data_IF_109066621660
#
_entry.id   IF_109066621660
#
_cell.length_a   1.000
_cell.length_b   1.000
_cell.length_c   1.000
_cell.angle_alpha   90.00
_cell.angle_beta   90.00
_cell.angle_gamma   90.00
#
_symmetry.space_group_name_H-M   'P 1'
#
loop_
_entity.id
_entity.type
_entity.pdbx_description
1 polymer ?
#
# COMPACT_ATOMS: atom_id res chain seq x y z
N UNK A 1 10.40 -27.22 -29.34
CA UNK A 1 10.96 -25.60 -29.14
C UNK A 1 10.86 -24.82 -30.18
N UNK A 2 10.46 -23.87 -29.92
CA UNK A 2 10.39 -22.76 -30.78
C UNK A 2 11.36 -21.89 -30.67
N UNK A 3 12.47 -21.71 -31.62
CA UNK A 3 13.06 -21.12 -32.01
C UNK A 3 12.84 -19.11 -31.87
N UNK A 4 12.73 -18.97 -30.74
CA UNK A 4 12.40 -17.56 -30.60
C UNK A 4 13.38 -16.70 -30.94
N UNK A 5 12.82 -15.13 -31.64
CA UNK A 5 13.86 -14.65 -32.21
C UNK A 5 14.48 -13.72 -30.85
N UNK A 6 15.84 -13.26 -30.91
CA UNK A 6 16.68 -12.46 -29.80
C UNK A 6 15.96 -11.03 -30.21
N UNK A 7 15.64 -10.73 -28.56
CA UNK A 7 15.18 -9.40 -28.22
C UNK A 7 15.42 -8.31 -28.59
N UNK A 8 16.23 -7.37 -29.16
CA UNK A 8 16.61 -6.43 -29.31
C UNK A 8 16.65 -5.10 -28.72
N UNK A 9 17.75 -3.67 -28.67
CA UNK A 9 17.21 -2.89 -27.95
C UNK A 9 16.14 -1.99 -29.06
N UNK A 10 15.74 -0.73 -28.66
CA UNK A 10 14.99 -0.30 -29.52
C UNK A 10 16.10 0.97 -30.67
N UNK A 11 16.05 1.05 -31.80
CA UNK A 11 16.61 1.56 -32.26
C UNK A 11 16.47 3.53 -32.27
N UNK A 12 14.89 3.97 -32.13
CA UNK A 12 14.24 5.17 -32.07
C UNK A 12 13.43 4.65 -30.93
N UNK A 13 13.69 5.78 -29.70
CA UNK A 13 12.52 5.49 -28.97
C UNK A 13 12.31 6.95 -28.19
N UNK A 14 11.27 7.29 -28.51
CA UNK A 14 11.01 8.71 -28.06
C UNK A 14 10.06 8.36 -26.50
N UNK A 15 10.69 8.89 -25.08
CA UNK A 15 10.41 8.90 -23.75
C UNK A 15 9.35 10.04 -23.56
N UNK A 16 8.31 10.05 -23.95
CA UNK A 16 6.96 11.34 -23.95
C UNK A 16 6.70 11.09 -22.25
N UNK A 17 7.64 11.10 -21.39
CA UNK A 17 7.37 11.59 -19.96
C UNK A 17 7.54 13.15 -19.62
N UNK A 18 6.86 13.61 -18.89
CA UNK A 18 6.61 15.25 -18.69
C UNK A 18 5.82 14.90 -16.88
N UNK A 19 6.83 14.63 -16.11
CA UNK A 19 6.00 15.01 -14.77
C UNK A 19 5.57 16.59 -14.81
N UNK A 20 4.70 16.54 -13.76
CA UNK A 20 4.09 16.99 -12.95
C UNK A 20 5.25 17.61 -11.88
N UNK A 21 5.03 19.13 -11.80
CA UNK A 21 5.84 19.14 -10.06
C UNK A 21 5.88 18.32 -8.98
N UNK A 22 4.50 17.88 -8.48
CA UNK A 22 4.67 17.04 -7.64
C UNK A 22 4.93 15.13 -8.21
N UNK A 23 4.76 14.86 -9.48
CA UNK A 23 5.32 13.53 -9.53
C UNK A 23 6.59 14.01 -10.27
N UNK A 24 7.46 14.64 -10.71
CA UNK A 24 9.25 15.44 -10.13
C UNK A 24 9.82 14.75 -9.07
N UNK A 25 8.45 15.44 -8.10
CA UNK A 25 9.38 15.11 -6.39
C UNK A 25 9.01 13.90 -6.09
N UNK A 26 8.34 12.75 -6.65
CA UNK A 26 8.23 11.61 -6.21
C UNK A 26 9.15 10.84 -6.94
N UNK A 27 9.84 11.39 -8.39
CA UNK A 27 10.26 10.73 -9.21
C UNK A 27 11.88 10.59 -8.89
N UNK A 28 12.19 12.02 -8.18
CA UNK A 28 13.54 12.07 -7.55
C UNK A 28 13.93 11.05 -6.30
N UNK A 29 13.12 10.65 -5.41
CA UNK A 29 12.87 9.49 -4.71
C UNK A 29 13.33 8.30 -4.93
N UNK A 30 12.74 8.35 -5.92
CA UNK A 30 12.66 7.08 -6.99
C UNK A 30 14.06 6.26 -7.30
N UNK A 31 14.76 7.69 -7.90
CA UNK A 31 16.16 7.21 -8.30
C UNK A 31 17.59 6.93 -7.88
N UNK A 32 18.32 6.08 -7.96
CA UNK A 32 19.03 5.20 -7.54
C UNK A 32 20.37 6.36 -7.30
N UNK A 33 20.47 7.22 -8.14
CA UNK A 33 21.84 8.28 -8.52
C UNK A 33 21.86 9.24 -7.50
N UNK A 34 20.54 9.96 -7.66
CA UNK A 34 20.52 11.35 -7.28
C UNK A 34 19.65 11.46 -5.50
N UNK A 35 20.89 12.29 -4.90
CA UNK A 35 20.13 12.29 -3.15
C UNK A 35 18.75 13.33 -3.47
N UNK A 36 17.75 12.93 -2.78
CA UNK A 36 16.41 13.64 -2.76
C UNK A 36 16.66 15.19 -2.16
N UNK A 37 17.80 15.16 -0.82
CA UNK A 37 17.96 16.50 -0.51
C UNK A 37 18.78 17.36 -1.34
N UNK A 38 19.77 17.04 -2.37
CA UNK A 38 20.10 17.88 -2.48
C UNK A 38 20.55 18.31 -3.93
N UNK A 39 19.87 17.07 -4.11
CA UNK A 39 20.40 16.54 -6.21
C UNK A 39 21.93 15.92 -5.93
N UNK A 40 22.72 15.86 -5.50
CA UNK A 40 23.99 15.49 -5.00
C UNK A 40 23.80 13.81 -5.70
N UNK A 41 25.35 13.44 -5.78
CA UNK A 41 25.41 11.79 -6.71
C UNK A 41 25.59 10.99 -5.15
N UNK A 42 24.79 9.79 -5.20
CA UNK A 42 24.79 8.56 -4.49
C UNK A 42 25.92 7.81 -4.51
N UNK A 43 26.85 7.33 -3.54
CA UNK A 43 27.87 6.52 -3.64
C UNK A 43 27.87 5.57 -2.55
N UNK A 44 28.31 4.56 -2.65
CA UNK A 44 28.34 3.41 -1.75
C UNK A 44 29.65 3.57 -0.74
N UNK A 45 29.63 3.73 0.20
CA UNK A 45 30.77 4.18 1.32
C UNK A 45 30.91 3.01 2.17
N UNK A 46 32.29 2.39 1.98
CA UNK A 46 32.26 1.02 3.10
C UNK A 46 32.36 1.81 4.37
N UNK A 47 31.48 1.07 5.22
CA UNK A 47 31.27 1.22 6.60
C UNK A 47 31.92 0.43 7.72
N UNK A 48 32.37 -0.69 6.96
CA UNK A 48 33.01 -2.17 8.25
C UNK A 48 32.81 -3.54 7.54
N UNK A 49 32.89 -4.36 8.31
CA UNK A 49 33.26 -5.62 7.85
C UNK A 49 31.91 -6.22 8.99
N UNK A 50 31.40 -7.33 8.52
CA UNK A 50 30.46 -7.91 9.22
C UNK A 50 31.25 -9.02 9.84
N UNK A 51 31.02 -10.16 10.87
CA UNK A 51 31.60 -11.40 11.24
C UNK A 51 32.33 -12.18 10.37
N UNK A 52 31.86 -11.94 9.44
CA UNK A 52 32.35 -13.26 8.39
C UNK A 52 33.25 -12.10 7.57
N UNK A 53 33.62 -11.34 7.65
CA UNK A 53 35.10 -10.15 7.39
C UNK A 53 34.06 -9.61 5.64
N UNK A 54 33.08 -9.69 5.37
CA UNK A 54 32.31 -9.52 4.35
C UNK A 54 32.39 -7.63 4.21
N UNK A 55 32.57 -7.07 3.07
CA UNK A 55 32.25 -5.78 3.13
C UNK A 55 31.54 -5.10 3.47
N UNK A 56 30.66 -4.54 4.35
CA UNK A 56 29.15 -3.48 4.76
C UNK A 56 29.25 -1.82 4.20
N UNK A 57 28.63 -2.21 2.99
CA UNK A 57 28.41 -0.76 1.94
C UNK A 57 27.15 0.01 2.57
N UNK A 58 27.06 1.97 3.14
CA UNK A 58 26.02 2.40 3.34
C UNK A 58 25.78 3.22 1.77
N UNK A 59 25.00 3.82 1.06
CA UNK A 59 24.81 4.78 0.34
C UNK A 59 24.86 6.36 1.26
N UNK A 60 25.50 6.95 0.66
CA UNK A 60 25.84 8.33 0.76
C UNK A 60 25.69 9.31 -0.01
N UNK A 61 25.19 10.34 0.14
CA UNK A 61 25.18 11.59 -0.97
C UNK A 61 26.69 12.22 -0.85
N UNK A 62 27.88 12.49 -2.05
CA UNK A 62 28.58 13.33 -1.95
C UNK A 62 28.92 14.63 -1.74
N UNK A 63 27.96 15.07 -2.10
CA UNK A 63 27.68 16.18 -1.37
C UNK A 63 27.25 16.78 -0.43
N UNK A 64 26.06 15.84 0.67
CA UNK A 64 26.03 16.74 1.62
C UNK A 64 26.07 15.76 2.86
N UNK A 65 26.50 14.42 2.76
CA UNK A 65 26.50 13.35 3.19
C UNK A 65 25.42 12.79 3.90
N UNK A 66 24.14 13.03 2.94
CA UNK A 66 22.82 12.35 3.66
C UNK A 66 22.63 10.50 3.26
N UNK A 67 23.15 10.16 4.36
CA UNK A 67 22.70 8.60 4.33
C UNK A 67 21.00 8.14 4.38
N UNK A 68 19.91 8.84 4.53
CA UNK A 68 19.24 8.50 4.86
C UNK A 68 17.93 8.68 3.35
N UNK A 69 18.16 7.65 2.73
CA UNK A 69 17.27 7.39 1.37
C UNK A 69 16.11 6.47 1.74
N UNK A 70 15.19 7.54 1.09
CA UNK A 70 14.09 6.47 0.85
C UNK A 70 13.68 5.19 0.54
N UNK A 71 13.34 4.72 0.98
CA UNK A 71 13.12 2.59 0.44
C UNK A 71 11.87 2.48 0.19
N UNK A 72 10.71 2.89 1.25
CA UNK A 72 9.55 2.68 0.90
C UNK A 72 9.07 4.15 0.54
N UNK A 73 8.22 4.29 -0.54
CA UNK A 73 7.88 5.36 -0.82
C UNK A 73 6.20 5.29 -1.17
N UNK A 74 5.61 6.38 -0.39
CA UNK A 74 3.39 6.24 -0.42
C UNK A 74 3.45 7.87 -1.32
N UNK A 75 3.12 7.77 -2.63
CA UNK A 75 2.00 8.11 -3.42
C UNK A 75 1.04 8.49 -2.97
N UNK A 76 -0.02 9.02 -2.16
CA UNK A 76 -0.95 8.84 -1.50
C UNK A 76 -2.11 10.37 -2.16
N UNK A 77 -3.18 10.25 -2.11
CA UNK A 77 -4.35 11.52 -1.90
C UNK A 77 -5.41 10.84 -3.07
N UNK A 78 -5.64 11.80 -3.78
CA UNK A 78 -6.87 12.03 -4.85
C UNK A 78 -6.63 11.13 -6.02
N UNK A 79 -7.78 10.57 -6.29
CA UNK A 79 -7.33 9.87 -7.24
C UNK A 79 -7.13 11.01 -8.94
N UNK A 80 -6.74 10.34 -9.90
CA UNK A 80 -6.39 11.01 -11.14
C UNK A 80 -5.38 11.92 -11.61
N UNK A 81 -4.47 11.85 -10.16
CA UNK A 81 -2.96 12.37 -10.36
C UNK A 81 -2.20 11.87 -10.69
N UNK A 82 -2.15 10.43 -11.72
CA UNK A 82 -1.14 9.86 -12.00
C UNK A 82 -0.11 9.07 -11.77
N UNK A 83 -0.70 9.14 -10.56
CA UNK A 83 0.61 8.11 -9.13
C UNK A 83 0.88 6.85 -10.26
N UNK A 84 -0.40 6.01 -10.83
CA UNK A 84 0.26 4.38 -11.18
C UNK A 84 0.61 4.65 -12.98
N UNK A 85 0.33 5.73 -13.52
CA UNK A 85 1.30 5.69 -14.60
C UNK A 85 2.81 6.49 -14.37
N UNK A 86 3.15 7.29 -13.41
CA UNK A 86 4.38 7.74 -12.60
C UNK A 86 5.20 6.36 -12.38
N UNK A 87 4.39 5.53 -11.74
CA UNK A 87 5.08 4.02 -11.08
C UNK A 87 4.98 3.64 -12.85
N UNK A 88 4.73 3.04 -13.70
CA UNK A 88 4.73 2.26 -14.78
C UNK A 88 6.05 2.77 -15.36
N UNK A 89 5.86 4.26 -15.97
CA UNK A 89 7.11 4.89 -16.36
C UNK A 89 8.60 4.36 -15.53
N UNK A 90 8.01 4.55 -14.27
CA UNK A 90 9.18 4.11 -13.76
C UNK A 90 10.00 2.54 -13.72
N UNK A 91 9.04 1.98 -13.78
CA UNK A 91 9.60 0.53 -13.70
C UNK A 91 9.77 0.56 -15.03
N UNK A 92 9.41 0.36 -16.62
CA UNK A 92 10.10 0.43 -17.47
C UNK A 92 11.11 1.03 -18.00
N UNK A 93 12.08 2.60 -17.55
CA UNK A 93 12.91 3.08 -17.50
C UNK A 93 13.93 2.86 -16.48
N UNK A 94 13.53 1.81 -15.58
CA UNK A 94 14.37 0.89 -14.66
C UNK A 94 14.83 -0.45 -15.09
N UNK A 95 13.66 -0.95 -16.00
CA UNK A 95 14.41 -2.17 -16.72
C UNK A 95 15.38 -1.79 -18.24
N UNK A 96 14.77 -0.48 -18.90
CA UNK A 96 15.81 -0.53 -19.80
C UNK A 96 17.43 0.20 -19.70
N UNK A 97 17.43 1.04 -18.35
CA UNK A 97 18.61 1.55 -17.53
C UNK A 97 19.59 0.21 -17.34
N UNK A 98 18.64 -0.39 -16.38
CA UNK A 98 19.25 -1.82 -15.86
C UNK A 98 19.56 -3.35 -16.23
N UNK A 99 20.15 -4.09 -16.65
CA UNK A 99 20.00 -4.91 -17.03
C UNK A 99 20.01 -6.01 -16.11
N UNK A 100 19.41 -7.16 -16.55
CA UNK A 100 19.29 -8.42 -15.70
C UNK A 100 18.70 -7.53 -14.27
N UNK A 101 17.86 -6.74 -13.76
CA UNK A 101 16.92 -6.36 -12.72
C UNK A 101 15.76 -7.09 -13.03
N UNK A 102 14.95 -7.46 -11.73
CA UNK A 102 13.59 -8.04 -11.26
C UNK A 102 12.48 -6.87 -10.81
N UNK A 103 11.86 -6.38 -11.50
CA UNK A 103 10.95 -5.41 -11.26
C UNK A 103 9.44 -6.10 -10.67
N UNK A 104 8.89 -5.84 -9.47
CA UNK A 104 7.59 -6.21 -9.39
C UNK A 104 6.79 -5.20 -9.24
N UNK A 105 5.48 -5.64 -10.14
CA UNK A 105 4.04 -4.54 -10.19
C UNK A 105 3.05 -5.68 -9.26
N UNK A 106 2.87 -5.25 -8.43
CA UNK A 106 1.92 -5.89 -7.40
C UNK A 106 0.40 -5.44 -7.21
N UNK A 107 -0.44 -5.95 -7.29
CA UNK A 107 -1.87 -5.67 -6.57
C UNK A 107 -2.82 -6.71 -5.79
N UNK A 108 -3.65 -6.41 -4.79
CA UNK A 108 -4.77 -7.04 -4.37
C UNK A 108 -4.06 -8.65 -4.85
N UNK A 109 -5.20 -8.66 -5.99
CA UNK A 109 -5.31 -9.54 -6.94
C UNK A 109 -4.66 -9.48 -8.37
N UNK A 110 -4.26 -10.70 -9.31
CA UNK A 110 -4.12 -10.45 -10.54
C UNK A 110 -4.63 -9.97 -11.23
N UNK A 111 -6.23 -10.29 -11.40
CA UNK A 111 -7.41 -9.64 -12.25
C UNK A 111 -6.95 -8.20 -12.14
N UNK A 112 -7.48 -8.07 -11.00
CA UNK A 112 -7.45 -5.98 -10.92
C UNK A 112 -6.32 -5.48 -11.46
N UNK A 113 -4.84 -6.14 -11.19
CA UNK A 113 -3.66 -5.45 -11.61
C UNK A 113 -3.52 -5.33 -13.61
N UNK A 114 -4.60 -6.66 -13.35
CA UNK A 114 -4.34 -7.15 -15.60
C UNK A 114 -5.40 -6.00 -15.57
N UNK A 115 -6.00 -5.54 -15.20
CA UNK A 115 -7.66 -4.90 -15.86
C UNK A 115 -7.07 -3.40 -15.76
N UNK A 116 -5.64 -2.59 -14.75
CA UNK A 116 -5.09 -1.56 -14.65
C UNK A 116 -4.35 -1.13 -14.63
N UNK A 117 -3.25 -1.68 -14.11
CA UNK A 117 -1.99 -0.91 -14.04
C UNK A 117 -0.80 -1.42 -15.35
N UNK A 118 -0.95 -3.28 -15.86
CA UNK A 118 -0.57 -3.88 -16.08
C UNK A 118 -1.07 -3.23 -18.00
N UNK A 119 -2.04 -2.93 -17.99
CA UNK A 119 -2.48 -2.07 -19.21
C UNK A 119 -1.84 -1.12 -19.24
N UNK A 120 -1.79 -0.45 -18.14
CA UNK A 120 -0.82 1.22 -18.07
C UNK A 120 0.47 1.14 -18.88
N UNK A 121 1.24 0.19 -17.88
CA UNK A 121 2.59 -0.28 -18.56
C UNK A 121 2.50 -0.61 -19.66
N UNK A 122 1.17 -1.72 -20.38
CA UNK A 122 1.23 -1.54 -22.42
C UNK A 122 1.45 -0.40 -23.06
N UNK A 123 0.39 0.19 -22.47
CA UNK A 123 0.06 1.47 -23.44
C UNK A 123 1.22 2.28 -23.04
N UNK A 124 1.86 2.53 -22.48
CA UNK A 124 3.52 3.44 -22.02
C UNK A 124 4.30 2.59 -23.16
N UNK A 125 4.50 1.69 -23.15
CA UNK A 125 5.19 0.76 -23.85
C UNK A 125 4.95 1.14 -25.56
N UNK A 126 3.96 0.85 -26.05
CA UNK A 126 3.48 1.18 -27.47
C UNK A 126 3.66 2.88 -27.71
N UNK A 127 3.13 3.87 -26.77
CA UNK A 127 3.58 5.12 -26.88
C UNK A 127 5.22 5.55 -26.97
N UNK A 128 5.51 4.81 -26.10
CA UNK A 128 7.31 4.98 -26.31
C UNK A 128 7.47 4.48 -27.90
N UNK A 129 6.84 3.54 -28.81
CA UNK A 129 7.38 2.63 -29.76
C UNK A 129 8.27 1.95 -29.21
N UNK A 130 8.19 0.91 -28.25
CA UNK A 130 8.40 -0.12 -27.97
C UNK A 130 7.93 -1.27 -28.71
N UNK A 131 8.36 -2.26 -29.16
CA UNK A 131 7.45 -3.20 -29.46
C UNK A 131 7.51 -4.64 -29.24
N UNK A 132 6.39 -5.34 -28.81
CA UNK A 132 6.15 -6.57 -28.52
C UNK A 132 6.74 -7.54 -30.07
N UNK A 133 7.68 -8.85 -29.74
CA UNK A 133 8.56 -9.64 -29.72
C UNK A 133 9.53 -9.07 -30.35
N UNK A 134 9.94 -7.94 -30.34
CA UNK A 134 11.27 -7.61 -30.97
C UNK A 134 12.08 -6.84 -29.36
N UNK A 135 11.52 -5.94 -29.10
CA UNK A 135 11.97 -4.86 -28.01
C UNK A 135 11.80 -5.86 -26.27
N UNK A 136 10.47 -6.42 -26.40
CA UNK A 136 9.99 -6.97 -25.17
C UNK A 136 8.98 -8.61 -25.34
N UNK A 137 9.11 -9.23 -24.42
CA UNK A 137 8.36 -10.35 -24.92
C UNK A 137 7.09 -10.09 -23.56
N UNK A 138 6.12 -10.68 -23.41
CA UNK A 138 4.99 -10.64 -22.50
C UNK A 138 4.62 -12.44 -22.81
N UNK A 139 4.89 -13.40 -21.42
CA UNK A 139 4.35 -14.32 -20.89
C UNK A 139 2.84 -14.33 -20.03
N UNK A 140 1.87 -14.36 -20.81
CA UNK A 140 0.97 -14.28 -19.77
C UNK A 140 0.34 -15.28 -19.19
N UNK A 141 0.87 -16.63 -18.88
CA UNK A 141 0.88 -17.77 -18.03
C UNK A 141 1.71 -17.01 -16.69
N UNK A 142 3.16 -16.87 -16.96
CA UNK A 142 3.92 -16.48 -15.87
C UNK A 142 3.52 -15.27 -15.34
N UNK A 143 2.81 -14.56 -16.21
CA UNK A 143 2.41 -12.90 -15.46
C UNK A 143 3.75 -11.90 -16.11
N UNK A 144 4.66 -12.34 -16.72
CA UNK A 144 6.03 -11.71 -16.86
C UNK A 144 5.89 -10.96 -18.38
N UNK A 145 7.12 -9.65 -18.14
CA UNK A 145 7.26 -8.85 -19.77
C UNK A 145 8.62 -8.74 -19.31
N UNK A 146 9.19 -9.62 -20.42
CA UNK A 146 11.27 -9.56 -20.58
C UNK A 146 11.59 -8.97 -21.55
N UNK A 147 12.61 -7.94 -21.06
CA UNK A 147 13.12 -6.75 -22.27
C UNK A 147 14.09 -7.80 -22.56
N UNK A 148 14.76 -6.93 -23.33
CA UNK A 148 16.06 -7.66 -24.49
C UNK A 148 17.51 -7.53 -23.55
N UNK A 149 17.62 -6.87 -22.42
CA UNK A 149 18.58 -7.02 -21.54
C UNK A 149 18.45 -7.59 -20.41
N UNK A 150 17.43 -8.64 -20.61
CA UNK A 150 17.03 -10.03 -19.51
C UNK A 150 16.17 -9.10 -18.22
N UNK A 151 16.29 -8.11 -18.27
CA UNK A 151 14.81 -7.13 -17.44
C UNK A 151 13.99 -7.94 -17.66
N UNK A 152 13.17 -7.66 -16.02
CA UNK A 152 11.86 -8.37 -16.10
C UNK A 152 10.87 -7.31 -15.52
N UNK A 153 9.80 -7.52 -15.83
CA UNK A 153 8.68 -7.03 -15.01
C UNK A 153 7.72 -8.13 -14.98
N UNK A 154 7.16 -8.42 -13.28
CA UNK A 154 6.46 -9.52 -13.03
C UNK A 154 5.52 -9.18 -12.17
N UNK A 155 4.15 -9.56 -12.89
CA UNK A 155 2.50 -9.59 -11.94
C UNK A 155 3.01 -10.09 -10.56
N UNK A 156 2.86 -9.38 -9.29
CA UNK A 156 2.34 -10.42 -8.06
C UNK A 156 0.81 -10.23 -7.79
N UNK A 157 -0.25 -11.23 -7.09
CA UNK A 157 -0.85 -11.10 -6.18
C UNK A 157 -0.48 -10.78 -5.17
N UNK A 158 -1.32 -9.86 -4.14
CA UNK A 158 -0.72 -10.04 -2.55
C UNK A 158 -1.78 -10.18 -1.77
N UNK A 159 -2.82 -10.95 -1.97
CA UNK A 159 -4.19 -11.53 -1.13
C UNK A 159 -3.65 -11.84 -0.16
N UNK A 160 -4.81 -11.93 0.73
CA UNK A 160 -4.31 -12.96 2.26
C UNK A 160 -4.74 -13.99 1.96
N UNK A 161 -4.25 -15.02 2.09
CA UNK A 161 -4.58 -16.14 2.09
C UNK A 161 -4.53 -17.25 3.10
N UNK A 162 -5.87 -18.16 3.88
CA UNK A 162 -5.77 -18.52 5.03
C UNK A 162 -4.71 -19.95 5.48
N UNK A 163 -4.23 -20.24 4.01
CA UNK A 163 -3.43 -21.43 3.47
C UNK A 163 -1.90 -21.10 3.95
N UNK A 164 -1.37 -19.13 3.62
CA UNK A 164 -0.51 -18.85 3.60
C UNK A 164 -0.13 -17.35 4.17
N UNK A 165 -0.56 -17.48 5.66
CA UNK A 165 -0.67 -16.37 6.48
C UNK A 165 0.43 -15.91 6.65
N UNK A 166 1.75 -15.99 6.25
CA UNK A 166 3.08 -15.79 5.81
C UNK A 166 3.73 -15.10 4.94
N UNK A 167 2.62 -15.50 3.78
CA UNK A 167 3.20 -15.46 2.23
C UNK A 167 4.04 -15.88 2.60
N UNK A 168 4.90 -17.00 2.36
CA UNK A 168 6.03 -17.99 1.91
C UNK A 168 6.23 -18.14 0.42
N UNK A 169 5.13 -18.27 0.02
CA UNK A 169 4.57 -17.87 -1.71
C UNK A 169 5.67 -16.89 -2.44
N UNK A 170 6.04 -16.05 -1.19
CA UNK A 170 7.47 -15.00 -1.98
C UNK A 170 8.63 -15.08 -1.56
N UNK A 171 8.60 -16.77 -0.75
CA UNK A 171 9.99 -16.81 0.42
C UNK A 171 11.21 -17.01 -0.55
N UNK A 172 11.22 -17.73 -1.68
CA UNK A 172 12.03 -17.95 -2.57
C UNK A 172 12.66 -16.94 -3.47
N UNK A 173 11.87 -15.78 -3.60
CA UNK A 173 11.92 -15.22 -4.87
C UNK A 173 12.86 -14.16 -4.28
N UNK A 174 13.51 -13.07 -5.06
CA UNK A 174 14.65 -11.75 -5.00
C UNK A 174 14.26 -11.16 -5.87
N UNK A 175 13.62 -9.86 -5.85
CA UNK A 175 13.52 -8.45 -6.77
C UNK A 175 14.65 -7.16 -6.47
N UNK A 176 14.42 -6.88 -7.43
CA UNK A 176 15.20 -5.46 -7.38
C UNK A 176 14.48 -4.07 -7.07
N UNK A 177 13.41 -4.08 -7.50
CA UNK A 177 12.51 -2.74 -7.15
C UNK A 177 11.13 -3.42 -6.97
N UNK A 178 10.16 -2.84 -6.55
CA UNK A 178 8.57 -2.97 -6.69
C UNK A 178 7.68 -1.98 -6.54
N UNK A 179 6.83 -2.14 -7.42
CA UNK A 179 5.66 -1.20 -7.30
C UNK A 179 4.36 -1.76 -6.91
N UNK A 180 3.94 -1.21 -5.32
CA UNK A 180 2.04 -1.62 -5.40
C UNK A 180 1.30 -0.66 -5.82
N UNK A 181 0.21 -1.19 -6.50
CA UNK A 181 -0.78 -0.28 -6.62
C UNK A 181 -2.18 -0.37 -5.95
N UNK A 182 -2.84 0.57 -5.56
CA UNK A 182 -3.67 0.06 -4.67
C UNK A 182 -3.14 -0.11 -3.25
N UNK A 183 -2.28 0.05 -2.45
CA UNK A 183 -1.75 -0.55 -1.13
C UNK A 183 -2.56 -0.43 -0.25
N UNK A 184 -3.44 0.03 0.06
CA UNK A 184 -4.55 -0.10 1.05
C UNK A 184 -5.94 -0.88 0.72
N UNK A 185 -5.61 -1.60 0.17
CA UNK A 185 -6.81 -3.17 -0.35
C UNK A 185 -5.30 -4.41 0.36
N UNK A 186 -3.99 -3.88 0.50
CA UNK A 186 -3.45 -5.13 1.02
C UNK A 186 -2.81 -4.95 2.39
N UNK A 187 -2.40 -5.99 2.88
CA UNK A 187 -1.73 -5.74 4.66
C UNK A 187 -0.74 -5.36 4.90
N UNK A 188 -0.02 -5.12 5.87
CA UNK A 188 0.68 -4.17 6.03
C UNK A 188 1.73 -5.28 6.13
N UNK A 189 1.59 -6.19 6.58
CA UNK A 189 2.43 -7.99 7.09
C UNK A 189 2.82 -8.14 4.67
N UNK A 190 2.34 -8.31 4.44
CA UNK A 190 2.30 -8.75 3.22
C UNK A 190 3.61 -7.48 2.20
N UNK A 191 3.39 -6.23 2.66
CA UNK A 191 3.95 -5.17 2.01
C UNK A 191 5.58 -5.46 2.65
N UNK A 192 5.88 -5.78 4.25
CA UNK A 192 6.56 -5.81 4.57
C UNK A 192 7.16 -7.00 4.03
N UNK A 193 7.08 -8.32 4.11
CA UNK A 193 7.11 -9.40 3.38
C UNK A 193 8.22 -9.13 1.97
N UNK A 194 6.84 -8.79 1.01
CA UNK A 194 7.61 -7.89 -0.28
C UNK A 194 8.61 -7.08 -0.19
N UNK A 195 8.87 -6.14 0.49
CA UNK A 195 10.13 -5.20 0.87
C UNK A 195 11.20 -6.40 1.32
N UNK A 196 11.16 -7.05 2.58
CA UNK A 196 12.31 -7.91 2.33
C UNK A 196 12.60 -8.85 1.65
N UNK A 197 12.31 -8.68 0.33
CA UNK A 197 12.90 -10.05 -0.95
C UNK A 197 13.15 -8.60 -2.08
N UNK A 198 13.19 -7.60 -1.37
CA UNK A 198 13.94 -6.41 -2.54
C UNK A 198 15.70 -6.60 -2.16
N UNK A 199 16.44 -7.68 -2.93
CA UNK A 199 17.80 -7.60 -2.65
C UNK A 199 18.42 -8.51 -4.12
N UNK A 200 17.75 -8.55 -4.98
CA UNK A 200 18.49 -8.52 -6.21
C UNK A 200 18.90 -7.72 -6.60
N UNK A 201 20.58 -7.95 -7.01
CA UNK A 201 21.58 -6.48 -7.83
C UNK A 201 21.29 -5.20 -7.36
N UNK A 202 20.73 -5.09 -6.25
CA UNK A 202 20.82 -4.04 -5.39
C UNK A 202 21.64 -3.17 -4.78
N UNK A 203 23.11 -3.47 -5.19
CA UNK A 203 24.27 -3.01 -4.85
C UNK A 203 24.75 -2.19 -6.14
N UNK A 204 24.34 -2.80 -7.17
CA UNK A 204 24.84 -3.12 -8.97
C UNK A 204 24.02 -1.60 -9.27
N UNK A 205 22.78 -1.29 -8.91
CA UNK A 205 21.78 -0.63 -9.49
C UNK A 205 21.35 0.39 -8.46
N UNK A 206 20.39 0.09 -7.49
CA UNK A 206 19.72 1.01 -6.99
C UNK A 206 20.30 1.13 -5.43
N UNK A 207 21.20 0.69 -5.12
CA UNK A 207 22.20 0.75 -3.86
C UNK A 207 21.12 0.73 -2.81
N UNK A 208 20.35 1.05 -2.97
CA UNK A 208 19.18 0.12 -1.38
C UNK A 208 17.68 -0.52 -2.11
N UNK A 209 17.19 -0.73 -1.32
CA UNK A 209 15.63 -1.04 -1.85
C UNK A 209 15.00 -0.31 -2.33
N UNK A 210 13.67 -0.53 -2.99
CA UNK A 210 12.95 0.71 -3.75
C UNK A 210 11.77 0.08 -3.69
N UNK A 211 10.70 0.38 -3.27
CA UNK A 211 9.61 0.40 -2.68
C UNK A 211 8.48 1.58 -3.38
N UNK A 212 7.92 1.50 -4.24
CA UNK A 212 6.45 2.94 -4.84
C UNK A 212 5.17 2.15 -4.26
N UNK A 213 4.80 2.94 -3.39
CA UNK A 213 3.78 2.45 -3.14
C UNK A 213 2.52 3.43 -3.63
N UNK A 214 1.17 2.93 -4.04
CA UNK A 214 0.03 4.09 -4.41
C UNK A 214 -0.88 3.70 -4.25
N UNK A 215 -1.58 4.64 -3.36
CA UNK A 215 -3.58 4.25 -2.86
C UNK A 215 -3.98 6.16 -2.93
N UNK A 216 -5.73 5.58 -2.85
CA UNK A 216 -6.37 5.95 -2.27
C UNK A 216 -6.99 6.62 -1.18
N UNK A 217 -6.61 7.87 -0.49
CA UNK A 217 -7.39 7.51 0.86
C UNK A 217 -8.23 6.69 1.59
N UNK A 218 -7.67 5.96 2.48
CA UNK A 218 -8.69 4.71 3.14
C UNK A 218 -7.73 5.10 5.25
N UNK A 219 -9.26 4.75 5.73
CA UNK A 219 -8.98 4.28 7.49
C UNK A 219 -8.42 3.10 7.49
N UNK A 220 -7.08 3.28 7.04
CA UNK A 220 -6.42 1.48 7.43
C UNK A 220 -4.65 1.88 7.53
N UNK A 221 -4.05 0.91 8.23
CA UNK A 221 -2.82 1.12 8.01
C UNK A 221 -1.90 1.59 7.33
N UNK A 222 -2.14 1.88 6.48
CA UNK A 222 -1.55 2.96 5.50
C UNK A 222 -1.51 4.34 5.56
N UNK A 223 -2.52 4.65 6.31
CA UNK A 223 -2.74 6.51 6.80
C UNK A 223 -2.25 5.82 8.16
N UNK A 224 -2.19 5.62 9.04
CA UNK A 224 -1.48 5.57 10.71
C UNK A 224 0.05 5.48 10.39
N UNK A 225 0.28 4.90 9.40
CA UNK A 225 1.85 5.05 9.09
C UNK A 225 2.69 5.82 8.35
N UNK A 226 1.81 6.46 7.68
CA UNK A 226 2.45 7.59 6.97
C UNK A 226 1.67 9.26 6.62
N UNK A 227 0.44 9.12 7.05
CA UNK A 227 0.02 10.24 6.88
C UNK A 227 -0.33 10.88 8.16
N UNK A 228 -1.66 10.58 8.56
CA UNK A 228 -2.11 10.53 10.01
C UNK A 228 -2.37 9.83 11.11
N UNK A 229 -2.31 9.83 12.39
CA UNK A 229 -3.03 9.21 13.58
C UNK A 229 -4.37 9.02 13.54
N UNK A 230 -4.23 8.26 15.00
CA UNK A 230 -6.02 8.55 15.16
C UNK A 230 -6.40 9.77 15.59
N UNK A 231 -5.91 10.48 15.98
CA UNK A 231 -6.49 12.04 16.31
C UNK A 231 -6.33 12.76 14.82
N UNK A 232 -5.56 12.58 13.55
CA UNK A 232 -5.84 13.28 12.87
C UNK A 232 -4.61 14.00 12.68
N UNK A 233 -3.55 13.69 13.46
CA UNK A 233 -2.62 14.64 13.28
C UNK A 233 -1.43 13.98 12.28
N UNK A 234 -0.42 14.79 11.94
CA UNK A 234 0.34 14.13 10.97
C UNK A 234 1.26 13.41 11.36
N UNK A 235 1.43 12.40 10.56
CA UNK A 235 2.99 11.67 11.31
C UNK A 235 4.08 11.27 10.18
N UNK A 236 5.24 11.66 11.28
CA UNK A 236 6.36 11.88 10.67
C UNK A 236 6.78 10.32 10.05
N UNK A 237 7.39 10.20 8.94
CA UNK A 237 7.30 9.21 8.00
C UNK A 237 8.75 8.16 8.95
N UNK A 238 9.18 6.94 9.16
CA UNK A 238 9.91 6.89 9.74
C UNK A 238 11.76 6.57 8.50
N UNK A 239 12.62 6.02 9.18
CA UNK A 239 13.57 6.91 8.56
C UNK A 239 13.62 5.42 7.01
N UNK A 240 13.78 5.96 6.29
CA UNK A 240 13.74 5.30 4.75
C UNK A 240 12.31 5.21 4.28
N UNK A 241 11.08 6.09 4.88
CA UNK A 241 9.97 6.16 4.62
C UNK A 241 9.88 7.24 4.20
N UNK A 242 8.73 7.41 3.21
CA UNK A 242 8.95 8.65 2.56
C UNK A 242 7.10 8.63 2.11
N UNK A 243 6.34 10.49 2.30
CA UNK A 243 5.28 10.31 1.98
C UNK A 243 5.07 11.38 1.22
N UNK A 244 4.40 11.53 -0.49
CA UNK A 244 4.67 12.85 -1.43
C UNK A 244 2.29 12.85 -1.57
N UNK A 245 1.88 13.75 -0.70
CA UNK A 245 0.66 14.00 -1.62
C UNK A 245 0.48 14.29 -2.89
N UNK A 246 -0.77 13.17 -3.28
CA UNK A 246 -1.65 13.70 -4.95
C UNK A 246 -2.90 14.25 -4.68
N UNK A 247 -2.71 15.31 -5.78
CA UNK A 247 -4.43 15.70 -5.99
C UNK A 247 -4.47 15.43 -7.90
N UNK A 248 -6.00 15.38 -8.24
CA UNK A 248 -6.31 15.59 -9.69
C UNK A 248 -5.48 16.43 -9.99
N UNK A 249 -5.45 17.56 -9.04
CA UNK A 249 -4.33 18.90 -9.79
C UNK A 249 -3.20 18.78 -10.27
N UNK A 250 -2.44 17.36 -9.80
CA UNK A 250 -1.36 16.78 -10.24
C UNK A 250 -1.03 16.36 -11.61
N UNK A 251 -2.20 16.32 -12.20
CA UNK A 251 -2.11 15.18 -13.59
C UNK A 251 -1.64 16.27 -14.27
N UNK A 252 -0.36 16.25 -15.43
CA UNK A 252 -0.18 16.77 -16.29
C UNK A 252 -0.44 17.18 -17.33
N UNK A 253 -1.77 15.94 -17.50
CA UNK A 253 -3.15 16.29 -18.40
C UNK A 253 -4.33 17.01 -18.02
N UNK A 254 -4.00 18.22 -19.46
CA UNK A 254 -4.99 19.30 -18.68
C UNK A 254 -6.29 19.07 -19.02
N UNK A 255 -6.35 17.60 -20.03
CA UNK A 255 -7.53 17.65 -20.41
C UNK A 255 -8.82 16.69 -19.77
N UNK A 256 -7.59 15.37 -19.73
CA UNK A 256 -8.10 14.32 -18.66
C UNK A 256 -8.18 14.95 -17.35
N UNK A 257 -7.57 16.60 -17.11
CA UNK A 257 -7.92 16.97 -15.54
C UNK A 257 -9.21 17.37 -15.42
N UNK A 258 -9.56 18.28 -16.18
CA UNK A 258 -10.41 18.48 -16.39
C UNK A 258 -11.88 18.01 -16.96
N UNK A 259 -11.75 17.07 -17.49
CA UNK A 259 -13.20 16.22 -16.96
C UNK A 259 -13.01 15.24 -16.50
N UNK A 260 -11.92 14.88 -15.60
CA UNK A 260 -12.42 13.85 -14.14
C UNK A 260 -12.72 15.07 -13.26
N UNK A 261 -12.37 16.06 -12.98
CA UNK A 261 -12.61 17.26 -12.18
C UNK A 261 -14.27 17.16 -11.96
N UNK A 262 -14.67 17.29 -13.49
CA UNK A 262 -15.94 17.51 -13.86
C UNK A 262 -17.13 16.10 -13.56
N UNK A 263 -16.45 15.04 -13.55
CA UNK A 263 -17.13 13.88 -13.33
C UNK A 263 -17.51 13.67 -11.82
N UNK A 264 -15.95 14.05 -11.20
CA UNK A 264 -16.46 13.80 -9.43
C UNK A 264 -16.75 14.60 -9.08
N UNK A 265 -17.24 16.03 -9.41
CA UNK A 265 -18.15 16.75 -9.24
C UNK A 265 -19.15 16.47 -9.03
N UNK A 266 -19.88 15.26 -9.71
CA UNK A 266 -21.36 14.78 -9.91
C UNK A 266 -21.68 13.79 -8.82
N UNK A 267 -20.41 13.41 -8.60
CA UNK A 267 -20.54 12.56 -7.36
C UNK A 267 -21.58 13.39 -5.87
N UNK A 268 -22.54 12.63 -5.46
CA UNK A 268 -23.43 13.48 -5.04
C UNK A 268 -23.22 13.00 -3.09
N UNK A 269 -22.22 11.85 -3.00
CA UNK A 269 -22.07 11.27 -1.76
C UNK A 269 -20.13 12.37 -1.21
N UNK A 270 -20.31 13.05 0.00
CA UNK A 270 -19.94 14.04 -0.19
C UNK A 270 -18.57 13.67 0.62
N UNK A 271 -18.02 12.75 1.44
CA UNK A 271 -17.23 11.54 1.75
C UNK A 271 -16.70 10.86 0.13
N UNK A 272 -17.00 10.34 -0.52
CA UNK A 272 -16.70 9.97 -1.99
C UNK A 272 -15.70 11.43 -2.30
N UNK A 273 -16.56 12.40 -2.76
CA UNK A 273 -15.71 13.19 -3.71
C UNK A 273 -14.80 14.36 -2.47
N UNK A 274 -14.84 14.31 -1.27
CA UNK A 274 -13.42 14.80 -0.73
C UNK A 274 -12.39 13.48 -0.61
N UNK A 275 -12.26 12.27 -0.47
CA UNK A 275 -11.89 11.50 -0.93
C UNK A 275 -11.06 11.01 -2.15
N UNK A 276 -12.04 11.50 -2.91
CA UNK A 276 -11.52 11.10 -4.73
C UNK A 276 -10.98 12.56 -5.30
N UNK A 277 -11.64 13.48 -5.45
CA UNK A 277 -11.51 14.98 -5.44
C UNK A 277 -9.71 15.54 -4.72
N UNK A 278 -10.27 15.53 -3.48
CA UNK A 278 -9.37 16.11 -3.05
C UNK A 278 -8.67 16.01 -2.02
N UNK A 279 -8.50 14.45 -2.08
CA UNK A 279 -7.57 13.43 -1.38
C UNK A 279 -7.47 13.29 0.35
N UNK A 280 -8.66 13.97 0.53
CA UNK A 280 -8.33 14.11 2.35
C UNK A 280 -8.63 12.69 2.79
N UNK A 281 -8.12 12.49 3.89
CA UNK A 281 -7.87 11.62 4.72
C UNK A 281 -9.17 11.81 5.90
N UNK A 282 -8.83 12.96 6.37
CA UNK A 282 -10.26 12.73 7.24
C UNK A 282 -11.39 12.10 7.02
N UNK A 283 -12.09 12.48 5.58
CA UNK A 283 -13.34 11.85 5.28
C UNK A 283 -13.32 10.83 4.27
N UNK A 284 -12.28 9.58 5.01
CA UNK A 284 -12.63 8.48 4.43
C UNK A 284 -13.70 7.89 5.60
N UNK A 285 -14.74 7.58 5.19
CA UNK A 285 -16.27 6.80 5.96
C UNK A 285 -15.20 5.69 6.79
N UNK A 286 -15.25 5.90 8.21
CA UNK A 286 -15.25 4.68 8.99
C UNK A 286 -16.09 3.43 8.78
N UNK A 287 -16.85 3.57 7.93
CA UNK A 287 -18.54 3.38 7.86
C UNK A 287 -18.76 2.31 6.60
N UNK A 288 -18.03 2.27 5.63
CA UNK A 288 -17.83 1.28 4.63
C UNK A 288 -18.22 -0.05 5.04
N UNK A 289 -17.80 -0.68 6.58
CA UNK A 289 -17.79 -1.63 7.12
C UNK A 289 -18.52 -2.08 8.59
N UNK A 290 -19.72 -0.33 9.06
CA UNK A 290 -20.54 -0.34 9.64
C UNK A 290 -21.58 -0.87 9.48
N UNK A 291 -22.09 -2.18 10.31
CA UNK A 291 -23.17 -2.57 10.06
C UNK A 291 -24.14 -1.85 11.37
N UNK A 292 -24.07 -1.19 11.57
CA UNK A 292 -25.08 -0.08 12.00
C UNK A 292 -24.48 1.23 12.23
N UNK A 293 -25.14 2.02 10.81
CA UNK A 293 -25.45 3.34 10.53
C UNK A 293 -25.64 4.31 11.46
N UNK A 294 -26.54 3.98 12.30
CA UNK A 294 -27.06 4.90 13.18
C UNK A 294 -26.14 5.02 14.76
N UNK A 295 -24.89 4.05 15.11
CA UNK A 295 -24.36 4.29 16.19
C UNK A 295 -24.04 5.08 16.27
N UNK A 296 -24.50 5.43 17.28
CA UNK A 296 -23.17 6.89 17.90
C UNK A 296 -22.92 6.68 19.25
N UNK A 297 -21.92 6.82 19.55
CA UNK A 297 -20.69 6.31 20.76
C UNK A 297 -20.71 7.07 22.05
N UNK A 298 -21.74 8.69 21.27
CA UNK A 298 -21.41 9.26 22.40
C UNK A 298 -23.36 9.34 22.97
N UNK A 299 -24.22 8.56 22.66
CA UNK A 299 -25.86 8.16 22.74
C UNK A 299 -25.41 6.81 23.48
N UNK A 300 -24.94 5.75 22.77
CA UNK A 300 -24.98 4.59 23.29
C UNK A 300 -23.73 3.75 23.80
N UNK A 301 -22.97 4.30 24.28
CA UNK A 301 -21.82 4.09 24.79
C UNK A 301 -22.33 4.70 26.19
N UNK A 302 -22.43 4.05 27.51
CA UNK A 302 -22.68 4.21 28.78
C UNK A 302 -21.03 4.06 29.56
N UNK A 303 -20.49 5.17 29.48
CA UNK A 303 -19.06 5.61 29.94
C UNK A 303 -19.33 5.48 31.58
N UNK A 304 -20.27 6.08 32.24
CA UNK A 304 -19.77 6.18 33.74
C UNK A 304 -21.18 5.04 34.19
N UNK A 305 -20.19 3.77 34.62
CA UNK A 305 -20.44 2.76 35.21
C UNK A 305 -21.09 2.90 36.97
N UNK A 306 -21.41 3.77 37.45
CA UNK A 306 -22.07 4.23 38.58
C UNK A 306 -23.64 3.92 38.60
N UNK A 307 -23.97 3.49 37.37
CA UNK A 307 -25.32 3.06 37.24
C UNK A 307 -25.69 1.83 37.34
N UNK A 308 -26.20 0.71 38.40
CA UNK A 308 -26.24 -0.29 37.99
C UNK A 308 -27.03 -1.17 36.86
N UNK A 309 -26.26 -1.05 35.93
CA UNK A 309 -26.78 -1.54 34.55
C UNK A 309 -27.31 -3.12 34.50
N UNK A 310 -26.93 -4.33 35.02
CA UNK A 310 -27.28 -5.60 35.43
C UNK A 310 -28.41 -5.59 36.52
N UNK A 311 -29.44 -6.10 35.84
CA UNK A 311 -30.31 -6.24 36.76
C UNK A 311 -30.64 -8.09 36.96
N UNK A 312 -30.15 -8.64 38.29
CA UNK A 312 -30.55 -10.47 38.26
C UNK A 312 -32.00 -10.73 38.40
N UNK A 313 -32.75 -9.87 38.14
CA UNK A 313 -34.39 -10.29 38.02
C UNK A 313 -34.36 -10.49 36.68
N UNK A 314 -33.76 -10.12 35.82
CA UNK A 314 -34.25 -10.28 34.45
C UNK A 314 -33.19 -11.16 33.90
N UNK A 315 -33.75 -12.22 32.83
CA UNK A 315 -32.78 -12.96 32.09
C UNK A 315 -32.20 -12.19 31.13
N UNK A 316 -31.23 -12.72 31.02
CA UNK A 316 -29.75 -12.82 30.06
C UNK A 316 -30.06 -13.51 28.59
N UNK A 317 -29.55 -12.46 27.87
CA UNK A 317 -29.25 -13.36 26.44
C UNK A 317 -28.11 -13.23 26.09
N UNK A 318 -27.72 -14.09 25.52
CA UNK A 318 -26.28 -14.78 25.22
C UNK A 318 -26.18 -14.76 23.18
N UNK A 319 -25.66 -13.99 23.02
CA UNK A 319 -25.55 -13.88 21.22
C UNK A 319 -24.26 -14.11 21.06
N UNK A 320 -23.71 -15.22 20.20
CA UNK A 320 -22.76 -15.80 19.63
C UNK A 320 -22.55 -15.72 18.18
N UNK A 321 -21.28 -15.00 18.21
CA UNK A 321 -20.83 -14.92 16.63
C UNK A 321 -20.03 -15.93 16.33
N UNK A 322 -20.02 -16.56 15.36
CA UNK A 322 -19.00 -17.88 14.99
C UNK A 322 -18.04 -17.47 14.09
N UNK A 323 -17.24 -16.55 14.06
CA UNK A 323 -15.85 -16.15 12.80
C UNK A 323 -14.56 -16.99 13.30
N UNK A 324 -14.06 -17.11 12.09
CA UNK A 324 -12.89 -17.97 12.00
C UNK A 324 -11.93 -16.67 12.09
N UNK A 325 -11.66 -15.49 11.37
CA UNK A 325 -11.03 -14.35 11.82
C UNK A 325 -12.10 -13.27 11.70
N UNK A 326 -11.75 -12.14 12.72
CA UNK A 326 -11.30 -12.42 14.12
C UNK A 326 -12.17 -13.68 14.80
N UNK A 327 -12.05 -14.40 15.71
CA UNK A 327 -12.73 -15.26 16.78
C UNK A 327 -13.78 -15.09 17.26
N UNK A 328 -14.28 -15.92 17.57
CA UNK A 328 -15.92 -16.21 18.58
C UNK A 328 -16.18 -14.57 18.72
N UNK A 329 -17.03 -14.03 18.68
CA UNK A 329 -17.40 -12.82 19.83
C UNK A 329 -18.57 -13.34 20.19
N UNK A 330 -18.99 -13.10 21.48
CA UNK A 330 -19.98 -13.16 22.89
C UNK A 330 -20.50 -11.87 23.18
N UNK A 331 -21.56 -11.73 22.65
CA UNK A 331 -22.36 -10.47 23.62
C UNK A 331 -23.33 -10.89 24.21
N UNK A 332 -23.35 -10.23 25.71
CA UNK A 332 -24.54 -10.67 26.71
C UNK A 332 -25.16 -9.17 26.68
N UNK A 333 -26.46 -9.81 26.54
CA UNK A 333 -27.34 -8.39 26.73
C UNK A 333 -28.68 -8.51 27.30
N UNK A 334 -29.26 -7.88 28.37
CA UNK A 334 -30.73 -7.55 28.90
C UNK A 334 -31.72 -7.13 28.10
N UNK A 335 -32.82 -7.33 28.01
CA UNK A 335 -33.67 -6.05 27.71
C UNK A 335 -34.69 -5.62 29.13
N UNK A 336 -34.76 -4.31 29.06
CA UNK A 336 -35.60 -3.37 30.00
C UNK A 336 -36.69 -3.05 29.83
N UNK A 337 -37.77 -3.80 29.73
CA UNK A 337 -38.93 -2.40 29.00
C UNK A 337 -39.66 -1.54 29.54
N UNK A 338 -39.22 -1.59 31.06
CA UNK A 338 -39.68 -0.68 31.93
C UNK A 338 -39.63 0.85 31.90
N UNK A 339 -37.58 0.32 31.04
CA UNK A 339 -37.26 1.79 30.66
C UNK A 339 -36.90 1.97 28.91
N UNK A 340 -37.83 1.31 28.35
CA UNK A 340 -38.19 0.97 26.95
C UNK A 340 -36.52 1.75 26.54
N UNK A 341 -35.11 0.77 27.26
CA UNK A 341 -34.20 0.54 26.65
C UNK A 341 -33.89 -0.71 26.52
N UNK A 342 -32.78 -1.18 25.21
CA UNK A 342 -32.37 -2.49 25.29
C UNK A 342 -30.58 -1.99 25.84
N UNK A 343 -30.04 -2.75 27.17
CA UNK A 343 -28.91 -3.01 27.55
C UNK A 343 -28.50 -4.11 27.28
N UNK A 344 -27.30 -3.56 26.38
CA UNK A 344 -26.33 -4.39 26.60
C UNK A 344 -24.82 -4.37 27.30
N UNK A 345 -24.87 -5.91 28.10
CA UNK A 345 -24.31 -5.76 29.29
C UNK A 345 -22.78 -5.92 29.15
N UNK A 346 -22.15 -6.92 28.20
CA UNK A 346 -20.81 -6.93 27.91
C UNK A 346 -20.41 -8.24 26.93
N UNK A 347 -19.67 -7.64 25.80
CA UNK A 347 -19.03 -8.58 24.22
C UNK A 347 -17.71 -9.02 25.02
N UNK A 348 -17.51 -10.05 25.03
CA UNK A 348 -16.21 -10.85 25.22
C UNK A 348 -15.65 -10.77 23.68
N UNK A 349 -14.87 -10.19 23.49
CA UNK A 349 -14.49 -9.88 22.05
C UNK A 349 -12.77 -10.80 22.21
N UNK A 350 -13.47 -12.39 21.64
CA UNK A 350 -11.99 -13.07 21.50
C UNK A 350 -11.21 -12.00 20.33
N UNK A 351 -10.15 -11.29 21.02
CA UNK A 351 -9.05 -10.78 20.30
C UNK A 351 -8.15 -12.07 20.71
N UNK A 352 -7.59 -12.58 19.07
CA UNK A 352 -6.34 -13.22 18.86
C UNK A 352 -5.68 -12.88 19.23
N UNK A 353 -4.75 -12.49 19.63
CA UNK A 353 -3.07 -11.94 20.63
C UNK A 353 -2.29 -12.99 19.74
N UNK A 354 -1.15 -12.03 19.03
CA UNK A 354 -0.38 -11.99 18.72
C UNK A 354 0.88 -13.63 18.77
N UNK A 355 0.35 -14.48 19.78
CA UNK A 355 0.59 -15.59 20.22
C UNK A 355 -0.49 -16.40 20.70
N UNK A 356 -1.35 -16.68 19.91
CA UNK A 356 -2.32 -17.19 20.23
C UNK A 356 -2.75 -17.78 21.06
N UNK A 357 -2.67 -16.92 22.52
CA UNK A 357 -3.19 -16.95 23.59
C UNK A 357 -4.56 -16.61 24.12
N UNK A 358 -6.03 -17.14 24.23
CA UNK A 358 -7.13 -16.83 24.48
C UNK A 358 -7.09 -16.74 25.85
N UNK A 359 -7.73 -15.03 25.58
CA UNK A 359 -7.77 -14.08 26.91
C UNK A 359 -9.32 -14.82 26.90
N UNK A 360 -9.70 -15.27 28.27
CA UNK A 360 -11.08 -15.60 28.90
C UNK A 360 -11.35 -14.21 29.69
N UNK A 361 -11.71 -12.97 28.99
CA UNK A 361 -12.58 -12.17 29.34
C UNK A 361 -13.02 -11.91 31.14
N UNK A 362 -11.47 -12.22 32.06
CA UNK A 362 -11.93 -12.25 33.76
C UNK A 362 -10.99 -10.67 34.17
N UNK A 363 -10.27 -10.57 32.88
CA UNK A 363 -8.99 -9.50 33.08
C UNK A 363 -10.01 -8.32 32.92
N UNK A 364 -9.49 -6.70 33.38
CA UNK A 364 -9.79 -5.46 33.65
C UNK A 364 -9.92 -4.63 32.25
N UNK A 365 -9.24 -5.10 31.20
CA UNK A 365 -8.46 -4.31 30.15
C UNK A 365 -9.25 -4.93 28.84
N UNK A 366 -10.03 -5.81 28.68
CA UNK A 366 -10.46 -7.10 27.67
C UNK A 366 -12.00 -6.30 27.40
N UNK A 367 -12.77 -5.49 28.44
CA UNK A 367 -13.89 -5.68 28.10
C UNK A 367 -14.41 -4.24 27.60
N UNK A 368 -14.86 -3.58 26.21
CA UNK A 368 -15.76 -2.86 26.03
C UNK A 368 -17.35 -3.10 26.72
N UNK A 369 -17.93 -2.31 26.91
CA UNK A 369 -19.02 -2.45 27.17
C UNK A 369 -20.01 -1.26 26.40
N UNK A 370 -21.19 -1.85 26.14
CA UNK A 370 -21.62 -1.33 24.48
C UNK A 370 -23.51 -1.59 25.47
N UNK A 371 -24.07 -0.44 25.15
CA UNK A 371 -25.49 -0.10 25.62
C UNK A 371 -26.46 0.34 24.24
#
# INVERSE_FOLDING_TARGET
>A
MGIYAKLRPPQNIKIDFRPSERQYELWKLLQPDYCPKCGGHITQKLIGYDVKKNPQYKPVCESCGNTNLPQMILGGGAAGGGKSFLGACWLIISCMRFENIRAVVARKTIKSLKESTWNTIKTVLKNWGLKEEVNYRINNLEGTLTFWNDSVIIMKEMVDLPSDPNFERFGSSEYTIAMIDEVSEISEKAVEVLFSRLRWRIHETFKTSRMFMSTNPTTNWVRSRFVQDENGDKVECREGEAYIPFSVFDNPDIAFRQTYEAALNKIRDQATKERLLYGNWDFVEANDMAVYHNFDGSRHLITNLKEKVYDPTKPIITIWDFNVAPRMSTLLAQINYDKKRDICHRGNIGIAGKEGKQYSGSGKEDTTEIV
#
